data_IF_276625390422
#
_entry.id   IF_276625390422
#
_cell.length_a   1.000
_cell.length_b   1.000
_cell.length_c   1.000
_cell.angle_alpha   90.00
_cell.angle_beta   90.00
_cell.angle_gamma   90.00
#
_symmetry.space_group_name_H-M   'P 1'
#
loop_
_entity.id
_entity.type
_entity.pdbx_description
1 polymer ?
#
# COMPACT_ATOMS: atom_id res chain seq x y z
N UNK A 1 -20.96 18.78 15.87
CA UNK A 1 -20.69 18.67 14.72
C UNK A 1 -21.67 17.38 14.88
N UNK A 2 -22.65 17.88 13.92
CA UNK A 2 -23.35 17.04 13.00
C UNK A 2 -23.41 15.87 12.67
N UNK A 3 -23.54 14.64 13.31
CA UNK A 3 -22.96 13.46 12.64
C UNK A 3 -24.45 12.75 11.78
N UNK A 4 -24.04 12.96 10.74
CA UNK A 4 -25.22 13.17 9.74
C UNK A 4 -25.40 11.40 9.84
N UNK A 5 -26.63 10.95 9.80
CA UNK A 5 -27.51 9.65 10.01
C UNK A 5 -27.09 8.69 9.03
N UNK A 6 -26.69 9.58 7.53
CA UNK A 6 -26.08 8.69 6.78
C UNK A 6 -25.08 7.98 6.85
N UNK A 7 -24.31 8.84 7.12
CA UNK A 7 -22.38 8.05 7.54
C UNK A 7 -22.43 6.95 8.40
N UNK A 8 -23.24 7.35 9.71
CA UNK A 8 -23.76 6.27 10.48
C UNK A 8 -24.01 4.81 10.26
N UNK A 9 -24.95 4.97 9.19
CA UNK A 9 -25.40 3.82 8.45
C UNK A 9 -24.74 3.09 7.45
N UNK A 10 -23.73 4.06 6.77
CA UNK A 10 -22.82 4.00 6.40
C UNK A 10 -21.23 2.68 6.60
N UNK A 11 -20.91 3.53 7.58
CA UNK A 11 -20.09 2.81 8.35
C UNK A 11 -20.17 1.66 9.17
N UNK A 12 -21.79 1.27 9.50
CA UNK A 12 -22.48 0.39 10.19
C UNK A 12 -22.55 -0.59 9.10
N UNK A 13 -23.26 -0.09 7.80
CA UNK A 13 -23.06 -1.49 6.85
C UNK A 13 -21.93 -1.65 6.51
N UNK A 14 -20.47 -1.15 6.46
CA UNK A 14 -19.38 -1.46 5.83
C UNK A 14 -18.61 -2.17 6.94
N UNK A 15 -18.88 -1.68 8.00
CA UNK A 15 -18.56 -2.86 9.19
C UNK A 15 -19.42 -3.91 9.19
N UNK A 16 -20.13 -4.52 8.98
CA UNK A 16 -21.03 -5.67 8.83
C UNK A 16 -20.73 -6.18 7.68
N UNK A 17 -20.75 -5.63 6.22
CA UNK A 17 -19.84 -6.78 5.50
C UNK A 17 -18.73 -6.87 5.29
N UNK A 18 -17.35 -6.19 6.26
CA UNK A 18 -16.39 -6.11 6.28
C UNK A 18 -16.03 -7.65 7.53
N UNK A 19 -16.98 -7.64 8.51
CA UNK A 19 -17.35 -8.76 9.60
C UNK A 19 -17.55 -9.99 8.60
N UNK A 20 -18.95 -9.58 7.76
CA UNK A 20 -19.39 -11.12 6.74
C UNK A 20 -18.06 -11.62 5.65
N UNK A 21 -17.43 -10.43 5.72
CA UNK A 21 -15.99 -10.87 4.58
C UNK A 21 -15.20 -12.00 4.87
N UNK A 22 -14.71 -11.41 6.73
CA UNK A 22 -13.62 -11.93 7.76
C UNK A 22 -14.11 -13.73 7.84
N UNK A 23 -15.50 -13.57 8.69
CA UNK A 23 -16.23 -14.32 8.60
C UNK A 23 -16.15 -15.34 7.41
N UNK A 24 -16.56 -14.78 6.07
CA UNK A 24 -16.36 -15.72 5.20
C UNK A 24 -15.18 -16.42 5.10
N UNK A 25 -13.87 -15.80 5.19
CA UNK A 25 -12.81 -15.70 4.96
C UNK A 25 -12.07 -17.17 5.85
N UNK A 26 -12.65 -17.37 7.25
CA UNK A 26 -12.55 -18.06 7.44
C UNK A 26 -13.11 -19.17 8.41
N UNK A 27 -14.43 -19.20 8.00
CA UNK A 27 -15.54 -20.22 7.41
C UNK A 27 -15.80 -21.03 5.87
N UNK A 28 -15.61 -20.33 4.95
CA UNK A 28 -15.10 -20.68 3.82
C UNK A 28 -13.31 -21.24 3.55
N UNK A 29 -13.79 -22.48 2.66
CA UNK A 29 -12.36 -22.86 2.30
C UNK A 29 -12.05 -22.16 0.89
N UNK A 30 -11.07 -20.85 1.07
CA UNK A 30 -10.57 -20.66 0.23
C UNK A 30 -9.68 -20.75 -0.76
N UNK A 31 -9.36 -21.87 0.23
CA UNK A 31 -8.11 -22.67 -0.49
C UNK A 31 -8.71 -23.48 -1.82
N UNK A 32 -9.86 -24.39 -1.03
CA UNK A 32 -10.58 -25.17 -2.15
C UNK A 32 -11.10 -24.16 -3.18
N UNK A 33 -11.98 -23.54 -2.85
CA UNK A 33 -13.08 -22.51 -3.59
C UNK A 33 -11.72 -22.37 -4.86
N UNK A 34 -10.48 -21.23 -4.42
CA UNK A 34 -9.41 -21.09 -5.66
C UNK A 34 -9.11 -22.36 -6.27
N UNK A 35 -8.77 -23.14 -6.32
CA UNK A 35 -8.31 -24.60 -6.66
C UNK A 35 -9.73 -24.75 -7.49
N UNK A 36 -10.82 -25.30 -6.84
CA UNK A 36 -11.82 -25.43 -7.87
C UNK A 36 -12.09 -24.32 -9.24
N UNK A 37 -11.94 -23.05 -8.86
CA UNK A 37 -11.75 -22.26 -10.10
C UNK A 37 -10.58 -22.13 -10.75
N UNK A 38 -9.51 -22.23 -10.21
CA UNK A 38 -8.23 -22.27 -11.51
C UNK A 38 -8.05 -24.05 -11.74
N UNK A 39 -9.12 -24.91 -11.34
CA UNK A 39 -9.71 -26.18 -12.26
C UNK A 39 -10.35 -25.76 -13.37
N UNK A 40 -11.72 -24.91 -12.92
CA UNK A 40 -12.05 -24.64 -14.18
C UNK A 40 -12.05 -23.63 -14.99
N UNK A 41 -11.24 -22.55 -14.80
CA UNK A 41 -10.38 -21.95 -15.73
C UNK A 41 -9.59 -22.54 -16.73
N UNK A 42 -8.74 -23.68 -16.39
CA UNK A 42 -7.84 -24.69 -16.90
C UNK A 42 -8.72 -25.47 -18.23
N UNK A 43 -10.19 -25.81 -17.29
CA UNK A 43 -10.81 -26.57 -18.64
C UNK A 43 -12.07 -25.87 -19.42
N UNK A 44 -12.28 -24.87 -18.77
CA UNK A 44 -13.16 -24.59 -19.71
C UNK A 44 -13.12 -23.12 -20.23
N UNK A 45 -12.20 -22.35 -19.79
CA UNK A 45 -12.11 -20.96 -20.55
C UNK A 45 -10.71 -20.71 -21.63
N UNK A 46 -9.79 -21.99 -21.87
CA UNK A 46 -8.82 -21.92 -22.40
C UNK A 46 -7.67 -20.70 -23.17
N UNK A 47 -8.53 -19.67 -23.92
CA UNK A 47 -7.36 -18.40 -24.46
C UNK A 47 -8.05 -17.19 -23.49
N UNK A 48 -9.47 -16.92 -22.55
CA UNK A 48 -9.34 -16.10 -22.16
C UNK A 48 -9.65 -16.40 -20.53
N UNK A 49 -8.56 -17.86 -20.12
CA UNK A 49 -8.61 -17.56 -18.42
C UNK A 49 -7.81 -16.56 -18.03
N UNK A 50 -6.85 -15.78 -18.46
CA UNK A 50 -5.62 -15.24 -18.11
C UNK A 50 -6.36 -13.50 -17.65
N UNK A 51 -7.69 -13.38 -18.77
CA UNK A 51 -8.43 -12.35 -18.41
C UNK A 51 -9.40 -12.51 -17.65
N UNK A 52 -9.57 -13.40 -17.14
CA UNK A 52 -10.63 -14.25 -16.28
C UNK A 52 -9.67 -14.38 -14.41
N UNK A 53 -8.45 -14.67 -14.93
CA UNK A 53 -8.42 -14.37 -13.93
C UNK A 53 -7.48 -13.08 -13.31
N UNK A 54 -7.13 -12.08 -14.30
CA UNK A 54 -7.06 -10.45 -13.86
C UNK A 54 -8.31 -9.70 -13.50
N UNK A 55 -9.59 -10.42 -13.71
CA UNK A 55 -10.61 -9.78 -13.30
C UNK A 55 -10.85 -10.72 -12.06
N UNK A 56 -10.48 -11.83 -11.44
CA UNK A 56 -10.63 -12.54 -9.71
C UNK A 56 -10.06 -11.86 -9.37
N UNK A 57 -9.10 -11.05 -9.51
CA UNK A 57 -7.91 -10.03 -8.51
C UNK A 57 -8.47 -9.02 -8.01
N UNK A 58 -9.09 -8.64 -8.57
CA UNK A 58 -9.65 -7.03 -8.05
C UNK A 58 -10.86 -7.35 -6.93
N UNK A 59 -11.62 -7.80 -7.15
CA UNK A 59 -12.33 -8.39 -5.84
C UNK A 59 -11.94 -9.06 -4.90
N UNK A 60 -11.19 -10.13 -4.92
CA UNK A 60 -9.85 -10.24 -4.11
C UNK A 60 -9.03 -9.75 -3.13
N UNK A 61 -8.62 -8.85 -3.97
CA UNK A 61 -7.73 -7.32 -3.50
C UNK A 61 -8.79 -6.66 -2.15
N UNK A 62 -9.51 -6.09 -3.30
CA UNK A 62 -10.37 -5.40 -2.11
C UNK A 62 -11.26 -5.68 -1.33
N UNK A 63 -11.41 -7.31 -1.34
CA UNK A 63 -11.77 -8.56 0.28
C UNK A 63 -10.95 -8.89 1.39
N UNK A 64 -9.36 -8.12 0.68
CA UNK A 64 -8.10 -8.59 1.52
C UNK A 64 -8.21 -9.77 1.74
N UNK A 65 -8.34 -11.28 0.41
CA UNK A 65 -8.10 -12.15 0.07
C UNK A 65 -6.65 -12.54 -0.16
N UNK A 66 -5.74 -13.43 0.64
CA UNK A 66 -4.72 -13.86 0.14
C UNK A 66 -4.75 -13.76 -1.82
N UNK A 67 -4.16 -13.06 -2.71
CA UNK A 67 -4.06 -13.51 -4.00
C UNK A 67 -2.80 -14.45 -4.59
N UNK A 68 -2.13 -14.40 -3.69
CA UNK A 68 -1.00 -15.22 -3.98
C UNK A 68 -1.26 -16.28 -4.60
N UNK A 69 -2.42 -17.18 -4.48
CA UNK A 69 -2.55 -18.43 -4.76
C UNK A 69 -3.52 -18.11 -6.31
N UNK A 70 -3.72 -17.25 -6.56
CA UNK A 70 -4.07 -16.71 -8.04
C UNK A 70 -2.74 -16.18 -8.70
N UNK A 71 -1.86 -15.71 -8.20
CA UNK A 71 -0.52 -15.68 -8.66
C UNK A 71 0.49 -17.22 -8.84
N UNK A 72 0.14 -17.95 -8.10
CA UNK A 72 1.04 -19.14 -8.09
C UNK A 72 0.36 -20.21 -9.33
N UNK A 73 -1.45 -20.05 -9.09
CA UNK A 73 -2.44 -20.85 -10.10
C UNK A 73 -2.18 -19.79 -11.82
N UNK A 74 -1.78 -18.91 -11.73
CA UNK A 74 -1.26 -18.51 -13.38
C UNK A 74 -0.38 -18.27 -13.67
N UNK A 75 0.91 -18.77 -12.96
CA UNK A 75 1.87 -19.26 -13.26
C UNK A 75 1.86 -20.30 -13.33
N UNK A 76 1.25 -21.32 -12.82
CA UNK A 76 0.86 -22.93 -13.23
C UNK A 76 -0.28 -23.10 -14.14
N UNK A 77 -0.97 -22.26 -14.71
CA UNK A 77 -1.58 -22.71 -15.83
C UNK A 77 -1.59 -22.23 -17.33
N UNK A 78 -0.91 -21.16 -16.92
CA UNK A 78 -0.51 -19.90 -18.24
C UNK A 78 0.87 -19.71 -18.50
N UNK A 79 1.53 -20.34 -17.52
CA UNK A 79 3.56 -19.83 -17.35
C UNK A 79 3.67 -18.66 -17.91
N UNK A 80 4.99 -18.54 -18.04
CA UNK A 80 5.50 -17.40 -16.99
C UNK A 80 5.00 -15.77 -17.49
N UNK A 81 5.07 -15.57 -18.84
CA UNK A 81 4.68 -14.54 -19.51
C UNK A 81 3.37 -14.30 -19.72
N UNK A 82 2.49 -15.01 -19.86
CA UNK A 82 1.19 -14.77 -19.85
C UNK A 82 0.15 -14.44 -18.47
N UNK A 83 0.54 -15.84 -17.84
CA UNK A 83 0.33 -15.38 -16.13
C UNK A 83 1.14 -14.09 -15.52
N UNK A 84 2.11 -13.70 -15.65
CA UNK A 84 3.08 -12.68 -15.59
C UNK A 84 2.01 -11.33 -15.57
N UNK A 85 1.87 -11.22 -17.15
CA UNK A 85 1.00 -9.88 -17.70
C UNK A 85 -0.26 -9.89 -16.72
N UNK A 86 -1.53 -11.04 -16.88
CA UNK A 86 -2.18 -11.05 -16.34
C UNK A 86 -2.62 -10.35 -14.74
N UNK A 87 -1.48 -11.33 -14.18
CA UNK A 87 -1.39 -11.01 -12.50
C UNK A 87 -1.38 -9.32 -12.57
N UNK A 88 -0.02 -8.88 -12.99
CA UNK A 88 0.44 -7.63 -12.83
C UNK A 88 -0.62 -6.65 -13.05
N UNK A 89 -1.67 -6.96 -14.23
CA UNK A 89 -2.47 -5.92 -14.53
C UNK A 89 -3.60 -6.14 -13.36
N UNK A 90 -4.27 -7.08 -13.17
CA UNK A 90 -5.11 -7.80 -11.90
C UNK A 90 -4.95 -7.19 -11.00
N UNK A 91 -3.43 -7.28 -10.27
CA UNK A 91 -2.66 -6.40 -9.32
C UNK A 91 -2.74 -5.27 -9.23
N UNK A 92 -2.87 -4.53 -10.19
CA UNK A 92 -2.81 -3.09 -10.61
C UNK A 92 -3.69 -2.24 -10.15
N UNK A 93 -5.04 -3.07 -10.72
CA UNK A 93 -6.66 -2.80 -10.97
C UNK A 93 -7.05 -2.82 -9.81
N UNK A 94 -6.52 -4.53 -9.22
CA UNK A 94 -7.08 -4.33 -7.99
C UNK A 94 -7.02 -3.19 -6.79
N UNK A 95 -5.21 -3.17 -6.66
CA UNK A 95 -5.14 -2.38 -5.74
C UNK A 95 -5.63 -0.76 -6.16
N UNK A 96 -5.59 -0.36 -7.49
CA UNK A 96 -6.32 1.02 -7.37
C UNK A 96 -7.69 0.74 -6.91
N UNK A 97 -8.63 -0.21 -6.98
CA UNK A 97 -10.31 -0.12 -6.81
C UNK A 97 -9.75 0.07 -4.93
N UNK A 98 -8.99 -0.94 -4.35
CA UNK A 98 -9.35 -1.03 -2.79
C UNK A 98 -8.57 0.33 -2.38
N UNK A 99 -7.50 1.15 -3.16
CA UNK A 99 -6.92 2.94 -3.07
C UNK A 99 -8.23 3.65 -3.17
N UNK A 100 -8.91 3.03 -3.93
CA UNK A 100 -10.22 4.49 -4.23
C UNK A 100 -11.51 3.97 -3.55
N UNK A 101 -11.28 2.60 -3.12
CA UNK A 101 -12.54 2.24 -1.46
C UNK A 101 -11.71 2.80 -0.52
N UNK A 102 -11.15 2.52 -0.10
CA UNK A 102 -10.42 3.17 1.11
C UNK A 102 -10.13 4.92 1.41
N UNK A 103 -9.73 5.34 0.09
CA UNK A 103 -10.00 7.17 0.07
C UNK A 103 -11.24 7.45 -0.05
N UNK A 104 -12.35 6.94 -0.55
CA UNK A 104 -13.76 7.24 -0.37
C UNK A 104 -14.74 7.24 0.55
N UNK A 105 -14.42 5.71 1.31
CA UNK A 105 -15.63 5.12 2.25
C UNK A 105 -14.58 5.18 3.50
N UNK A 106 -13.12 4.55 3.26
CA UNK A 106 -12.76 4.01 4.78
C UNK A 106 -11.87 4.60 4.93
N UNK A 107 -11.91 6.47 4.76
CA UNK A 107 -10.79 7.19 5.21
C UNK A 107 -10.95 7.38 6.44
N UNK A 108 -11.81 7.70 7.14
CA UNK A 108 -12.41 8.34 8.26
C UNK A 108 -12.19 6.69 9.48
N UNK A 109 -12.11 5.82 9.41
CA UNK A 109 -12.11 4.39 9.91
C UNK A 109 -10.82 4.58 9.92
N UNK A 110 -9.33 4.51 9.16
CA UNK A 110 -8.17 4.12 8.83
C UNK A 110 -7.83 5.25 8.92
N UNK A 111 -7.74 6.92 9.30
CA UNK A 111 -7.12 7.70 9.98
C UNK A 111 -7.44 7.23 11.50
N UNK A 112 -8.46 7.08 12.26
CA UNK A 112 -8.65 7.27 13.78
C UNK A 112 -8.09 5.59 14.09
N UNK A 113 -7.66 4.70 12.81
CA UNK A 113 -6.95 3.64 13.31
C UNK A 113 -4.72 3.89 13.33
N UNK A 114 -5.14 5.10 12.54
CA UNK A 114 -3.35 4.96 12.15
C UNK A 114 -2.82 6.67 13.06
N UNK A 115 -3.84 6.99 14.08
CA UNK A 115 -4.00 8.74 14.37
C UNK A 115 -2.43 8.22 15.64
N UNK A 116 -2.54 7.24 15.92
CA UNK A 116 -1.54 6.59 17.36
C UNK A 116 -0.25 6.33 16.71
N UNK A 117 0.25 5.81 15.07
CA UNK A 117 1.22 5.43 15.39
C UNK A 117 1.97 6.34 14.46
N UNK A 118 3.19 6.94 14.97
CA UNK A 118 3.88 7.73 14.80
C UNK A 118 4.79 7.51 13.02
N UNK A 119 4.93 5.69 13.13
CA UNK A 119 5.42 5.78 11.41
C UNK A 119 4.32 5.75 10.60
N UNK A 120 3.06 6.19 10.61
CA UNK A 120 2.31 6.37 9.75
C UNK A 120 2.35 8.19 9.28
N UNK A 121 2.55 8.99 10.37
CA UNK A 121 3.14 10.25 10.63
C UNK A 121 3.96 10.24 9.51
N UNK A 122 5.35 9.73 9.47
CA UNK A 122 6.38 10.01 8.79
C UNK A 122 6.30 9.83 7.80
N UNK A 123 5.78 8.83 7.11
CA UNK A 123 5.18 8.07 5.49
C UNK A 123 4.73 9.10 4.95
N UNK A 124 3.23 9.67 5.63
CA UNK A 124 2.42 10.74 5.26
C UNK A 124 3.60 12.28 4.72
N UNK A 125 3.92 12.20 5.62
CA UNK A 125 4.75 13.80 5.64
C UNK A 125 5.87 13.06 4.18
N UNK A 126 6.53 12.37 4.42
CA UNK A 126 7.65 11.72 3.01
C UNK A 126 6.74 11.15 1.92
N UNK A 127 5.64 10.61 1.56
CA UNK A 127 4.59 10.85 0.76
C UNK A 127 4.12 12.58 -0.20
N UNK A 128 3.95 12.72 1.15
CA UNK A 128 3.42 14.55 0.46
C UNK A 128 4.85 15.13 -0.28
N UNK A 129 5.86 14.51 0.16
CA UNK A 129 7.26 15.33 -1.11
C UNK A 129 7.47 14.59 -2.51
N UNK A 130 7.61 12.95 -1.90
CA UNK A 130 8.14 12.33 -2.71
C UNK A 130 7.18 10.96 -2.85
N UNK A 131 5.85 11.14 -3.46
CA UNK A 131 5.00 10.16 -3.16
C UNK A 131 4.80 9.03 -4.16
N UNK A 132 5.68 9.05 -5.11
CA UNK A 132 5.67 7.87 -6.66
C UNK A 132 7.26 6.82 -5.52
N UNK A 133 8.52 7.69 -5.45
CA UNK A 133 9.47 7.24 -4.36
C UNK A 133 9.12 6.29 -3.41
N UNK A 134 8.68 6.98 -2.07
CA UNK A 134 7.87 6.29 -1.23
C UNK A 134 7.46 5.46 -1.00
N UNK A 135 5.97 5.18 -1.75
CA UNK A 135 5.25 4.05 -2.32
C UNK A 135 5.64 3.09 -3.06
N UNK A 136 7.29 3.21 -3.97
CA UNK A 136 7.36 2.12 -4.67
C UNK A 136 8.74 1.42 -3.52
N UNK A 137 9.27 2.33 -2.75
CA UNK A 137 9.74 1.73 -1.74
C UNK A 137 8.73 0.96 -0.65
N UNK A 138 8.37 1.64 -0.67
CA UNK A 138 7.38 0.68 0.48
C UNK A 138 6.45 -0.53 -0.12
N UNK A 139 6.37 -0.83 -1.61
CA UNK A 139 6.08 -2.17 -2.12
C UNK A 139 7.43 -2.99 -2.27
N UNK A 140 8.50 -2.52 -2.24
CA UNK A 140 9.64 -3.57 -2.34
C UNK A 140 10.15 -4.25 -0.92
N UNK A 141 10.23 -3.03 0.16
CA UNK A 141 10.16 -3.62 1.44
C UNK A 141 8.75 -4.22 1.93
N UNK A 142 8.51 -5.62 2.03
CA UNK A 142 8.11 -6.47 2.46
C UNK A 142 7.09 -6.28 4.04
N UNK A 143 7.58 -4.78 4.23
CA UNK A 143 7.38 -4.71 6.35
C UNK A 143 5.60 -5.01 5.98
N UNK A 144 4.97 -4.61 5.05
CA UNK A 144 3.17 -4.54 5.59
C UNK A 144 2.55 -5.81 4.27
N UNK A 145 1.40 -6.11 4.89
CA UNK A 145 1.22 -7.26 4.00
C UNK A 145 0.21 -5.93 2.48
N UNK A 146 0.16 -6.70 1.66
CA UNK A 146 -0.59 -5.81 0.09
C UNK A 146 -1.58 -5.30 0.68
N UNK A 147 -2.48 -6.05 0.95
CA UNK A 147 -4.03 -5.20 1.25
C UNK A 147 -4.07 -4.20 2.10
N UNK A 148 -3.19 -4.18 3.59
CA UNK A 148 -3.04 -3.52 4.04
C UNK A 148 -2.53 -1.82 3.49
N UNK A 149 -1.21 -2.14 2.75
CA UNK A 149 -0.58 -0.95 2.48
C UNK A 149 -1.35 -0.45 1.47
N UNK A 150 -2.34 -1.17 0.47
CA UNK A 150 -3.82 -0.39 -0.43
C UNK A 150 -4.26 0.46 0.67
N UNK A 151 -5.02 0.31 1.47
CA UNK A 151 -5.61 0.88 2.81
C UNK A 151 -4.79 1.62 3.42
N UNK A 152 -3.70 1.85 3.55
CA UNK A 152 -2.99 2.75 4.11
C UNK A 152 -2.35 4.00 3.48
N UNK A 153 -2.13 3.64 2.19
CA UNK A 153 -1.91 4.32 1.12
C UNK A 153 -3.23 5.48 0.61
N UNK A 154 -4.04 4.33 0.87
CA UNK A 154 -5.08 5.46 0.14
C UNK A 154 -5.65 6.57 0.69
N UNK A 155 -5.03 6.99 2.11
CA UNK A 155 -5.91 8.03 3.06
C UNK A 155 -4.52 9.11 3.08
N UNK A 156 -3.48 8.50 1.98
CA UNK A 156 -2.12 9.67 1.91
C UNK A 156 -2.57 10.46 1.11
N UNK A 157 -1.57 12.03 1.07
CA UNK A 157 -1.75 12.46 -0.22
C UNK A 157 -1.34 12.08 -1.69
N UNK A 158 -1.31 10.98 -1.58
CA UNK A 158 -0.66 10.58 -2.87
C UNK A 158 -1.84 10.53 -4.38
N UNK A 159 -1.26 10.87 -5.68
CA UNK A 159 -2.57 10.67 -6.72
C UNK A 159 -2.71 9.42 -7.08
N UNK A 160 -3.36 8.99 -7.86
CA UNK A 160 -3.75 7.92 -8.35
C UNK A 160 -3.26 7.54 -9.44
N UNK A 161 -2.33 7.75 -10.16
CA UNK A 161 -1.43 7.69 -10.77
C UNK A 161 0.08 7.18 -10.54
N UNK A 162 0.59 8.39 -9.65
CA UNK A 162 1.39 7.30 -8.76
C UNK A 162 1.27 6.48 -8.28
N UNK A 163 0.31 6.14 -7.16
CA UNK A 163 0.24 4.95 -6.74
C UNK A 163 0.75 3.97 -7.84
N UNK A 164 -0.09 4.00 -8.97
CA UNK A 164 -0.72 3.22 -9.69
C UNK A 164 0.58 2.65 -10.50
N UNK A 165 1.71 3.74 -10.93
CA UNK A 165 2.40 3.35 -11.38
C UNK A 165 3.79 2.91 -10.30
N UNK A 166 3.73 3.31 -8.98
CA UNK A 166 4.69 2.81 -8.63
C UNK A 166 4.48 1.94 -7.87
N UNK A 167 2.98 1.49 -7.52
CA UNK A 167 2.78 -0.34 -7.11
C UNK A 167 3.01 -0.86 -8.42
N UNK A 168 2.83 -0.82 -9.49
CA UNK A 168 3.12 -1.60 -10.75
C UNK A 168 4.90 -2.21 -10.96
N UNK A 169 5.64 -0.92 -10.88
CA UNK A 169 6.94 -1.55 -11.07
C UNK A 169 7.73 -2.05 -9.44
N UNK A 170 7.13 -1.38 -8.11
CA UNK A 170 6.84 -2.22 -6.96
C UNK A 170 6.84 -3.36 -7.00
N UNK A 171 6.16 -4.10 -7.42
CA UNK A 171 5.41 -5.38 -7.19
C UNK A 171 5.87 -6.71 -8.52
N UNK A 172 6.44 -5.80 -9.67
CA UNK A 172 7.10 -6.45 -10.25
C UNK A 172 7.86 -7.78 -10.15
N UNK A 173 9.61 -7.45 -8.94
CA UNK A 173 9.82 -8.78 -8.73
C UNK A 173 9.26 -9.87 -7.74
N UNK A 174 8.12 -9.24 -7.16
CA UNK A 174 7.88 -10.81 -6.06
C UNK A 174 6.61 -11.10 -6.99
N UNK A 175 5.89 -10.59 -8.24
CA UNK A 175 5.08 -11.44 -8.92
C UNK A 175 5.68 -11.98 -9.84
N UNK A 176 6.87 -11.27 -10.40
CA UNK A 176 7.62 -12.46 -11.22
C UNK A 176 7.91 -13.76 -10.28
N UNK A 177 8.23 -13.39 -9.61
CA UNK A 177 8.89 -14.95 -8.79
C UNK A 177 8.06 -15.43 -7.90
N UNK A 178 6.45 -15.40 -7.94
CA UNK A 178 5.46 -16.28 -7.73
C UNK A 178 5.10 -17.37 -8.85
N UNK A 179 5.07 -15.87 -10.01
CA UNK A 179 4.71 -16.66 -10.89
C UNK A 179 5.57 -17.41 -11.42
N UNK A 180 6.58 -17.68 -11.20
CA UNK A 180 8.27 -18.74 -12.29
C UNK A 180 7.92 -19.47 -10.85
N UNK A 181 7.96 -19.72 -9.74
CA UNK A 181 7.36 -20.89 -8.68
C UNK A 181 6.37 -21.23 -8.93
N UNK A 182 4.88 -20.62 -9.49
CA UNK A 182 3.91 -21.43 -10.29
C UNK A 182 4.08 -21.65 -11.47
N UNK A 183 5.21 -21.86 -12.44
CA UNK A 183 5.51 -22.23 -13.30
C UNK A 183 6.12 -23.60 -13.28
N UNK A 184 7.43 -23.27 -12.30
CA UNK A 184 8.60 -23.89 -12.08
C UNK A 184 7.53 -25.52 -11.27
N UNK A 185 6.53 -25.29 -10.72
CA UNK A 185 5.42 -26.32 -10.38
C UNK A 185 4.74 -27.07 -11.43
N UNK A 186 4.30 -26.89 -12.35
CA UNK A 186 3.77 -27.21 -13.70
C UNK A 186 4.60 -28.24 -14.60
N UNK A 187 6.05 -27.35 -14.44
CA UNK A 187 7.28 -28.46 -14.94
C UNK A 187 7.60 -30.23 -14.14
N UNK A 188 7.48 -29.74 -12.34
CA UNK A 188 7.76 -30.38 -11.88
C UNK A 188 7.03 -31.54 -11.83
N UNK A 189 5.26 -31.65 -11.77
CA UNK A 189 4.34 -32.05 -11.93
C UNK A 189 4.23 -32.88 -13.56
N UNK A 190 4.84 -32.25 -14.83
CA UNK A 190 4.39 -32.82 -15.79
C UNK A 190 5.38 -33.70 -15.95
N UNK A 191 6.94 -33.73 -15.49
CA UNK A 191 7.92 -34.45 -15.18
C UNK A 191 8.39 -35.73 -14.45
N UNK A 192 6.46 -35.28 -13.03
CA UNK A 192 6.80 -36.67 -12.34
C UNK A 192 6.37 -38.05 -12.67
N UNK A 193 6.51 -37.98 -14.24
CA UNK A 193 6.21 -39.20 -14.98
C UNK A 193 7.45 -39.95 -15.38
N UNK A 194 8.34 -39.04 -15.43
CA UNK A 194 9.75 -39.61 -15.55
C UNK A 194 10.88 -39.15 -14.93
N UNK A 195 10.69 -40.47 -13.14
CA UNK A 195 11.82 -39.96 -12.17
C UNK A 195 13.03 -41.22 -12.43
N UNK A 196 13.53 -41.03 -13.57
CA UNK A 196 14.96 -41.63 -14.12
C UNK A 196 15.99 -40.57 -14.64
N UNK A 197 16.93 -40.42 -13.69
CA UNK A 197 17.93 -40.11 -13.52
C UNK A 197 18.14 -38.02 -13.50
N UNK A 198 17.79 -38.12 -12.32
CA UNK A 198 18.19 -36.64 -11.12
C UNK A 198 19.88 -36.63 -11.23
N UNK A 199 20.88 -36.31 -12.51
CA UNK A 199 22.32 -36.31 -12.28
C UNK A 199 22.67 -35.53 -11.61
N UNK A 200 23.47 -35.21 -10.79
CA UNK A 200 23.87 -34.44 -9.43
C UNK A 200 24.48 -32.99 -9.83
N UNK A 201 24.54 -32.40 -11.17
CA UNK A 201 24.92 -31.80 -11.65
C UNK A 201 23.34 -30.61 -11.89
N UNK A 202 22.16 -30.88 -12.17
CA UNK A 202 20.89 -30.61 -12.44
C UNK A 202 20.18 -30.48 -11.07
N UNK A 203 20.57 -30.86 -9.86
CA UNK A 203 20.50 -30.79 -8.55
C UNK A 203 21.07 -29.75 -7.59
N UNK A 204 22.81 -29.24 -8.64
CA UNK A 204 23.89 -28.01 -8.13
C UNK A 204 23.49 -27.38 -8.92
N UNK A 205 22.63 -26.49 -10.06
CA UNK A 205 22.24 -25.66 -10.48
C UNK A 205 20.64 -25.49 -9.68
N UNK A 206 19.91 -26.09 -9.57
CA UNK A 206 18.66 -25.97 -8.87
C UNK A 206 18.96 -25.19 -7.46
N UNK A 207 20.12 -25.90 -6.69
CA UNK A 207 19.90 -25.19 -5.37
C UNK A 207 21.50 -23.86 -5.40
N UNK A 208 21.63 -24.04 -6.61
CA UNK A 208 22.20 -22.46 -6.85
C UNK A 208 21.57 -21.42 -7.00
N UNK A 209 20.45 -21.78 -7.95
CA UNK A 209 19.86 -20.29 -8.45
C UNK A 209 18.85 -20.32 -7.10
N UNK A 210 18.16 -21.23 -6.48
CA UNK A 210 17.50 -20.88 -5.51
C UNK A 210 18.48 -19.93 -4.90
N UNK A 211 19.65 -20.21 -4.23
CA UNK A 211 20.63 -19.71 -3.32
C UNK A 211 20.86 -17.98 -3.78
N UNK A 212 21.29 -17.99 -4.91
CA UNK A 212 21.12 -16.75 -5.83
C UNK A 212 19.89 -15.80 -5.63
N UNK A 213 18.94 -16.77 -5.84
CA UNK A 213 17.52 -15.84 -5.98
C UNK A 213 17.10 -15.14 -4.42
N UNK A 214 17.35 -16.24 -3.12
CA UNK A 214 17.08 -15.87 -2.24
C UNK A 214 18.49 -14.77 -1.74
N UNK A 215 19.68 -14.69 -2.00
CA UNK A 215 20.79 -13.44 -1.84
C UNK A 215 20.03 -12.09 -2.84
N UNK A 216 19.59 -12.48 -4.09
CA UNK A 216 19.10 -10.58 -4.49
C UNK A 216 18.20 -10.34 -3.75
N UNK A 217 16.66 -11.35 -3.78
CA UNK A 217 15.79 -10.76 -2.51
C UNK A 217 16.37 -9.93 -1.40
N UNK A 218 17.22 -11.29 -0.77
CA UNK A 218 17.93 -10.40 0.07
C UNK A 218 18.58 -8.49 0.13
N UNK A 219 19.26 -9.00 -1.00
CA UNK A 219 20.00 -7.92 -1.41
C UNK A 219 18.82 -6.36 -1.26
N UNK A 220 17.75 -6.29 -2.47
CA UNK A 220 16.53 -5.81 -2.74
C UNK A 220 16.18 -5.08 -1.94
N UNK A 221 15.56 -6.47 -0.80
CA UNK A 221 14.85 -5.87 0.61
C UNK A 221 15.50 -5.16 1.52
N UNK A 222 17.09 -5.45 1.64
CA UNK A 222 17.95 -4.74 2.24
C UNK A 222 17.95 -3.19 1.82
N UNK A 223 18.53 -2.88 0.54
CA UNK A 223 18.85 -1.88 -0.55
C UNK A 223 17.40 -0.86 -0.11
N UNK A 224 16.15 -1.14 -0.51
CA UNK A 224 15.08 -1.11 -0.48
C UNK A 224 14.62 -0.21 1.03
N UNK A 225 14.94 -1.14 1.79
CA UNK A 225 14.62 -0.62 3.30
C UNK A 225 15.98 0.57 3.80
N UNK A 226 16.88 0.50 3.45
CA UNK A 226 17.71 1.43 3.39
C UNK A 226 17.46 3.07 3.06
N UNK A 227 16.88 2.14 1.91
CA UNK A 227 16.77 3.96 1.02
C UNK A 227 15.39 4.37 1.48
N UNK A 228 14.59 3.32 1.91
CA UNK A 228 13.30 3.74 2.85
C UNK A 228 13.49 4.74 4.16
N UNK A 229 14.63 3.86 4.60
CA UNK A 229 14.67 4.98 6.05
C UNK A 229 15.40 5.95 5.84
N UNK A 230 16.14 5.83 4.60
CA UNK A 230 17.26 7.63 4.26
C UNK A 230 15.87 8.92 3.82
N UNK A 231 15.38 7.68 3.50
CA UNK A 231 14.25 8.84 2.74
C UNK A 231 12.90 9.49 3.18
N UNK A 232 12.92 8.71 4.71
CA UNK A 232 11.87 9.24 5.91
C UNK A 232 12.96 10.21 6.90
N UNK A 233 14.22 9.71 6.78
CA UNK A 233 15.06 10.50 7.77
C UNK A 233 15.33 12.28 7.22
N UNK A 234 15.36 12.40 5.69
CA UNK A 234 15.67 13.28 5.22
C UNK A 234 14.27 14.25 5.33
N UNK A 235 12.93 13.39 5.09
CA UNK A 235 11.34 14.25 5.56
C UNK A 235 11.12 14.48 6.35
N UNK A 236 11.67 13.76 7.65
CA UNK A 236 11.73 14.74 8.97
C UNK A 236 12.53 16.06 9.27
N UNK A 237 14.01 15.85 8.97
CA UNK A 237 15.07 16.70 9.22
C UNK A 237 14.83 18.47 8.58
N UNK A 238 14.09 17.98 7.31
CA UNK A 238 13.02 19.40 6.32
C UNK A 238 12.48 19.90 7.10
N UNK A 239 11.46 19.13 8.04
CA UNK A 239 10.71 19.78 8.81
C UNK A 239 10.70 20.24 10.37
N UNK A 240 11.55 20.17 10.72
CA UNK A 240 12.63 20.76 11.76
C UNK A 240 13.15 21.88 11.25
N UNK A 241 14.01 22.45 10.13
CA UNK A 241 14.10 23.36 9.48
C UNK A 241 13.15 24.04 8.67
N UNK A 242 11.87 23.37 8.66
CA UNK A 242 10.97 24.35 7.97
C UNK A 242 10.65 25.23 9.60
N UNK A 243 10.13 24.51 10.76
CA UNK A 243 9.69 24.88 11.94
C UNK A 243 10.65 26.19 12.55
N UNK A 244 11.78 25.67 12.42
CA UNK A 244 13.11 26.88 12.48
C UNK A 244 12.95 28.26 11.97
N UNK A 245 13.11 27.82 10.55
CA UNK A 245 13.08 29.01 10.20
C UNK A 245 11.73 29.85 10.11
N UNK A 246 10.81 29.87 10.69
CA UNK A 246 9.52 30.65 11.31
C UNK A 246 9.51 31.11 13.11
N UNK A 247 10.31 31.02 13.35
CA UNK A 247 10.89 31.75 15.13
C UNK A 247 11.45 33.38 14.73
N UNK A 248 10.36 33.94 14.59
CA UNK A 248 11.37 35.55 14.60
C UNK A 248 12.14 35.69 15.36
N UNK A 249 13.74 35.88 15.41
CA UNK A 249 14.41 36.52 16.03
C UNK A 249 13.70 37.81 17.36
N UNK A 250 13.06 37.21 17.94
CA UNK A 250 12.48 38.57 19.10
C UNK A 250 13.71 38.52 19.83
N UNK A 251 14.63 40.02 19.05
CA UNK A 251 15.90 40.57 19.73
C UNK A 251 15.03 41.37 21.18
N UNK A 252 15.28 40.57 22.39
CA UNK A 252 15.28 41.17 23.81
C UNK A 252 15.27 42.41 23.82
N UNK A 253 13.99 43.18 24.10
CA UNK A 253 13.90 44.57 24.60
C UNK A 253 13.06 43.87 25.97
N UNK A 254 13.97 44.08 27.32
CA UNK A 254 13.82 43.94 28.27
C UNK A 254 12.76 45.49 28.46
N UNK A 255 11.18 45.08 28.32
CA UNK A 255 10.36 46.21 29.43
C UNK A 255 10.12 45.51 30.87
N UNK A 256 10.79 46.81 31.35
CA UNK A 256 10.71 47.08 32.51
C UNK A 256 9.44 47.52 33.26
N UNK A 257 9.21 46.35 34.46
CA UNK A 257 7.86 46.37 35.27
C UNK A 257 7.38 47.50 35.93
N UNK A 258 8.56 48.42 35.99
CA UNK A 258 8.58 49.35 37.30
C UNK A 258 7.76 50.84 36.86
N UNK A 259 6.82 50.85 35.73
CA UNK A 259 6.45 52.41 35.76
C UNK A 259 4.59 52.25 35.98
N UNK A 260 4.51 53.30 36.50
CA UNK A 260 3.04 53.50 37.11
C UNK A 260 2.30 53.78 35.71
N UNK A 261 1.18 53.48 35.37
CA UNK A 261 -0.08 53.79 34.77
C UNK A 261 -0.39 55.20 35.02
N UNK A 262 0.14 56.41 34.01
CA UNK A 262 -0.92 57.60 34.82
C UNK A 262 -1.89 57.41 33.34
N UNK A 263 -3.22 56.88 33.65
CA UNK A 263 -4.33 56.86 33.40
C UNK A 263 -4.24 58.56 32.96
N UNK A 264 -4.63 58.85 31.61
CA UNK A 264 -4.58 59.71 30.85
C UNK A 264 -6.69 60.10 30.86
N UNK A 265 -7.59 60.95 31.42
CA UNK A 265 -8.91 60.92 30.96
C UNK A 265 -8.58 61.94 29.88
N UNK A 266 -8.92 61.46 28.44
CA UNK A 266 -9.42 62.74 27.78
C UNK A 266 -10.72 63.28 28.06
N UNK A 267 -11.27 64.62 28.10
CA UNK A 267 -12.27 65.14 28.09
C UNK A 267 -13.03 66.03 26.84
N UNK A 268 -14.16 65.78 26.81
CA UNK A 268 -14.30 66.12 25.33
C UNK A 268 -14.85 68.04 25.52
N UNK A 269 -14.03 68.51 24.42
CA UNK A 269 -14.06 69.64 24.13
C UNK A 269 -15.65 69.91 23.42
N UNK A 270 -16.32 70.95 23.61
CA UNK A 270 -17.45 71.56 23.01
C UNK A 270 -17.02 72.95 21.73
N UNK A 271 -17.63 72.53 21.05
CA UNK A 271 -17.16 73.95 20.17
C UNK A 271 -18.67 74.07 18.79
N UNK A 272 -18.80 75.29 19.13
CA UNK A 272 -20.55 75.80 18.62
C UNK A 272 -20.28 75.85 17.23
N UNK A 273 -20.86 75.74 16.53
CA UNK A 273 -21.23 76.94 14.93
C UNK A 273 -20.22 77.97 14.63
N UNK A 274 -20.39 78.25 13.64
CA UNK A 274 -20.53 79.11 12.33
C UNK A 274 -20.28 79.49 11.17
N UNK A 275 -21.26 79.48 10.35
CA UNK A 275 -21.51 80.06 8.96
C UNK A 275 -21.40 79.29 7.55
#
# INVERSE_FOLDING_TARGET
MAFTWRSALKITFLLLLLAAIVTACFTLPIDKILKDFLLWVDQDLGAWGPLVLSVAYIPLTVLAVPASILTLGGGYLFGLPVGFIADSIGATVGAGAAFLLGRTIGKSFVVSKLKDYPQFHSVAIAINRSGFKIVLLLRLVPLLPFNMLNYLLSVTPVSLGEYMLASWLGMMPITFALVYVGTTLKDLSDVTHGWGEFSKTRCALIILGLVVSVVLAYCVTRVAKAALEKALAESGDADYMGFSSQLPLVADSSVDLNQPLIIKIDSPQPQDDLK
#
